data_IF_784559403289
#
_entry.id   IF_784559403289
#
_cell.length_a   1.000
_cell.length_b   1.000
_cell.length_c   1.000
_cell.angle_alpha   90.00
_cell.angle_beta   90.00
_cell.angle_gamma   90.00
#
_symmetry.space_group_name_H-M   'P 1'
#
loop_
_entity.id
_entity.type
_entity.pdbx_description
1 polymer ?
#
# COMPACT_ATOMS: atom_id res chain seq x y z
N UNK A 1 -19.89 10.65 10.06
CA UNK A 1 -20.00 9.66 9.66
C UNK A 1 -19.17 9.36 9.29
N UNK A 2 -18.59 8.13 8.57
CA UNK A 2 -17.45 7.52 8.10
C UNK A 2 -17.79 6.45 7.12
N UNK A 3 -17.85 6.73 5.26
CA UNK A 3 -18.14 5.60 4.74
C UNK A 3 -16.96 4.79 4.12
N UNK A 4 -16.45 4.14 4.24
CA UNK A 4 -15.12 3.46 3.83
C UNK A 4 -15.31 2.32 2.51
N UNK A 5 -14.25 2.06 1.76
CA UNK A 5 -13.88 1.55 0.64
C UNK A 5 -15.41 1.91 -0.45
N UNK A 6 -15.48 3.39 -0.82
CA UNK A 6 -16.83 3.55 -1.51
C UNK A 6 -16.23 3.53 -3.25
N UNK A 7 -16.82 2.56 -4.06
CA UNK A 7 -17.06 2.31 -5.40
C UNK A 7 -17.75 2.64 -6.18
N UNK A 8 -18.55 3.61 -6.16
CA UNK A 8 -19.93 4.13 -6.20
C UNK A 8 -20.49 5.81 -5.97
N UNK A 9 -20.46 6.24 -6.55
CA UNK A 9 -21.11 7.55 -6.60
C UNK A 9 -22.58 7.49 -6.01
N UNK A 10 -23.38 7.21 -6.55
CA UNK A 10 -24.55 7.12 -6.75
C UNK A 10 -24.92 6.00 -5.22
N UNK A 11 -23.90 5.29 -4.87
CA UNK A 11 -24.46 4.61 -3.36
C UNK A 11 -23.82 5.78 -2.57
N UNK A 12 -22.89 6.70 -2.74
CA UNK A 12 -22.22 7.37 -1.65
C UNK A 12 -23.69 8.16 -1.53
N UNK A 13 -24.07 9.04 -2.46
CA UNK A 13 -24.65 10.20 -2.21
C UNK A 13 -26.17 9.82 -1.43
N UNK A 14 -26.55 8.70 -1.60
CA UNK A 14 -27.66 7.80 -0.61
C UNK A 14 -27.69 7.90 0.61
N UNK A 15 -26.07 7.55 1.33
CA UNK A 15 -25.54 7.87 2.40
C UNK A 15 -25.20 9.31 2.82
N UNK A 16 -25.15 10.00 2.12
CA UNK A 16 -24.54 11.27 2.62
C UNK A 16 -25.74 11.85 3.72
N UNK A 17 -25.34 12.49 4.27
CA UNK A 17 -26.24 12.74 4.92
C UNK A 17 -25.26 14.59 5.89
N UNK A 18 -26.18 14.89 5.21
CA UNK A 18 -25.80 16.97 5.68
C UNK A 18 -26.40 17.97 6.87
N UNK A 19 -25.71 17.64 7.67
CA UNK A 19 -26.81 18.29 9.04
C UNK A 19 -25.08 19.59 9.53
N UNK A 20 -26.02 20.40 10.35
CA UNK A 20 -24.58 21.39 11.07
C UNK A 20 -24.43 20.38 11.80
N UNK A 21 -22.70 20.91 11.86
CA UNK A 21 -21.69 20.28 12.96
C UNK A 21 -21.29 18.94 12.52
N UNK A 22 -21.96 18.23 11.57
CA UNK A 22 -21.36 16.92 11.02
C UNK A 22 -20.61 17.25 9.96
N UNK A 23 -19.66 15.98 9.89
CA UNK A 23 -19.09 15.72 8.79
C UNK A 23 -18.96 14.23 8.52
N UNK A 24 -18.81 13.96 7.52
CA UNK A 24 -18.67 12.55 6.59
C UNK A 24 -17.65 12.79 6.08
N UNK A 25 -16.81 11.29 6.29
CA UNK A 25 -15.36 11.21 5.69
C UNK A 25 -15.70 9.74 4.89
N UNK A 26 -15.20 10.15 3.62
CA UNK A 26 -15.47 9.09 2.37
C UNK A 26 -13.95 8.92 2.18
N UNK A 27 -13.63 7.19 1.99
CA UNK A 27 -12.51 6.55 1.65
C UNK A 27 -12.78 5.96 0.51
N UNK A 28 -11.96 6.35 -0.79
CA UNK A 28 -12.05 5.38 -1.70
C UNK A 28 -11.06 5.19 -2.46
N UNK A 29 -10.62 4.29 -3.62
CA UNK A 29 -9.46 4.36 -4.30
C UNK A 29 -10.17 5.22 -6.00
N UNK A 30 -11.09 5.55 -5.85
CA UNK A 30 -11.60 5.84 -7.41
C UNK A 30 -12.51 7.97 -7.16
N UNK A 31 -11.48 8.59 -7.80
CA UNK A 31 -12.44 9.84 -7.73
C UNK A 31 -13.40 10.27 -8.09
N UNK A 32 -13.82 9.56 -9.16
CA UNK A 32 -15.25 9.63 -10.39
C UNK A 32 -16.56 9.01 -8.64
N UNK A 33 -15.99 8.18 -7.94
CA UNK A 33 -16.81 7.60 -7.10
C UNK A 33 -17.10 8.74 -5.90
N UNK A 34 -16.43 10.13 -5.84
CA UNK A 34 -16.61 11.19 -4.92
C UNK A 34 -17.95 11.83 -5.00
N UNK A 35 -18.71 12.40 -4.40
CA UNK A 35 -20.03 13.19 -4.92
C UNK A 35 -19.15 14.35 -4.59
N UNK A 36 -19.40 15.68 -5.23
CA UNK A 36 -18.78 16.98 -5.41
C UNK A 36 -19.80 17.88 -5.41
N UNK A 37 -19.65 18.56 -4.21
CA UNK A 37 -20.50 19.64 -3.19
C UNK A 37 -19.36 20.92 -3.04
N UNK A 38 -20.38 21.82 -2.74
CA UNK A 38 -18.84 23.20 -2.51
C UNK A 38 -18.40 22.97 -1.13
N UNK A 39 -18.99 22.08 -0.44
CA UNK A 39 -18.54 21.70 1.12
C UNK A 39 -17.42 20.50 0.87
N UNK A 40 -16.81 19.49 -0.26
CA UNK A 40 -16.61 18.49 -0.76
C UNK A 40 -14.62 19.09 -0.49
N UNK A 41 -14.07 18.40 -0.08
CA UNK A 41 -12.40 18.35 -0.04
C UNK A 41 -11.95 17.06 0.11
N UNK A 42 -11.23 16.86 -1.03
CA UNK A 42 -10.47 15.79 -1.58
C UNK A 42 -9.14 16.04 -1.02
N UNK A 43 -8.87 14.89 -0.11
CA UNK A 43 -7.46 14.85 0.23
C UNK A 43 -6.37 13.54 -0.30
N UNK A 44 -5.85 13.51 -1.23
CA UNK A 44 -5.06 12.46 -1.60
C UNK A 44 -4.23 12.02 -0.81
N UNK A 45 -4.17 10.99 -0.04
CA UNK A 45 -2.94 10.19 0.66
C UNK A 45 -1.80 10.15 0.37
N UNK A 46 -0.66 10.41 0.49
CA UNK A 46 0.47 10.92 -0.02
C UNK A 46 1.39 9.21 0.22
N UNK A 47 2.31 8.53 -0.08
CA UNK A 47 3.17 7.84 -0.01
C UNK A 47 3.86 8.02 1.08
N UNK A 48 4.68 6.98 2.16
CA UNK A 48 5.28 7.71 3.22
C UNK A 48 6.58 7.97 2.62
N UNK A 49 6.87 9.16 3.75
CA UNK A 49 8.33 9.62 3.67
C UNK A 49 9.08 8.86 4.25
N UNK A 50 10.53 9.12 3.56
CA UNK A 50 11.55 7.78 4.03
C UNK A 50 11.61 7.74 5.67
N UNK A 51 11.87 8.63 6.22
CA UNK A 51 11.79 8.60 7.40
C UNK A 51 10.92 7.57 8.10
N UNK A 52 9.55 8.07 7.66
CA UNK A 52 8.31 6.92 8.52
C UNK A 52 8.20 5.74 7.84
N UNK A 53 8.88 5.66 6.77
CA UNK A 53 8.81 4.11 5.74
C UNK A 53 9.75 3.47 6.80
N UNK A 54 10.92 4.05 6.65
CA UNK A 54 12.01 3.38 7.56
C UNK A 54 11.52 3.04 8.67
N UNK A 55 10.95 3.78 9.62
CA UNK A 55 10.38 3.46 11.11
C UNK A 55 9.12 2.22 10.99
N UNK A 56 8.32 2.87 9.75
CA UNK A 56 7.22 1.03 9.82
C UNK A 56 7.99 -0.28 9.13
N UNK A 57 9.21 0.02 8.52
CA UNK A 57 9.79 -0.83 7.75
C UNK A 57 10.67 -1.62 9.17
N UNK A 58 11.24 -0.86 9.87
CA UNK A 58 12.20 -1.78 11.26
C UNK A 58 10.68 -2.14 12.17
N UNK A 59 9.72 -1.14 12.26
CA UNK A 59 8.67 -1.95 13.32
C UNK A 59 7.94 -3.21 12.67
N UNK A 60 8.18 -3.83 11.16
CA UNK A 60 7.64 -4.52 10.76
C UNK A 60 8.63 -5.95 10.73
N UNK A 61 9.89 -5.51 10.81
CA UNK A 61 11.10 -6.67 10.78
C UNK A 61 11.87 -6.58 12.03
N UNK A 62 11.95 -5.89 12.80
CA UNK A 62 12.54 -5.73 14.46
C UNK A 62 11.41 -5.88 15.46
N UNK A 63 10.63 -5.52 15.49
CA UNK A 63 9.43 -5.00 16.53
C UNK A 63 9.90 -3.64 17.25
N UNK A 64 11.04 -2.66 16.81
CA UNK A 64 11.22 -1.20 17.19
C UNK A 64 11.30 -0.70 15.73
N UNK A 65 11.17 0.87 16.04
CA UNK A 65 10.96 1.43 14.85
C UNK A 65 12.43 2.31 14.52
N UNK A 66 13.54 1.58 14.49
CA UNK A 66 15.05 1.65 14.27
C UNK A 66 15.61 0.48 14.13
N UNK A 67 16.62 0.85 13.29
CA UNK A 67 17.18 -0.73 12.93
C UNK A 67 18.42 -0.65 13.96
N UNK A 68 18.42 -2.15 14.57
CA UNK A 68 19.36 -2.89 15.54
C UNK A 68 20.79 -2.67 14.86
N UNK A 69 21.54 -2.29 16.25
CA UNK A 69 22.94 -1.97 16.14
C UNK A 69 24.07 -2.86 15.57
N UNK A 70 22.82 -4.05 15.36
CA UNK A 70 23.49 -5.36 14.77
C UNK A 70 23.11 -5.38 13.40
N UNK A 71 22.15 -5.16 13.26
CA UNK A 71 21.89 -5.52 11.71
C UNK A 71 22.60 -4.34 11.02
N UNK A 72 22.65 -4.65 9.21
CA UNK A 72 23.37 -4.26 8.14
C UNK A 72 22.56 -2.96 7.94
N UNK A 73 22.77 -1.65 8.37
CA UNK A 73 22.21 -0.87 7.91
C UNK A 73 21.70 -0.61 6.40
N UNK A 74 22.46 -0.33 5.80
CA UNK A 74 22.56 -0.05 4.35
C UNK A 74 21.68 -1.29 3.53
N UNK A 75 21.85 -2.38 4.21
CA UNK A 75 21.33 -3.31 3.48
C UNK A 75 19.75 -3.23 3.75
N UNK A 76 19.33 -3.28 5.03
CA UNK A 76 17.82 -2.88 5.39
C UNK A 76 17.44 -1.57 4.20
N UNK A 77 17.90 -0.32 4.44
CA UNK A 77 17.74 0.57 3.83
C UNK A 77 17.39 0.45 2.19
N UNK A 78 18.34 -0.57 1.53
CA UNK A 78 18.14 -0.83 0.62
C UNK A 78 16.61 -1.34 0.37
N UNK A 79 16.24 -2.63 0.84
CA UNK A 79 15.73 -3.31 1.09
C UNK A 79 14.25 -2.26 0.77
N UNK A 80 14.26 -1.55 2.29
CA UNK A 80 13.00 -0.76 2.23
C UNK A 80 12.60 0.18 0.75
N UNK A 81 13.90 0.16 0.67
CA UNK A 81 13.58 1.38 -0.64
C UNK A 81 13.14 0.83 -1.94
N UNK A 82 13.15 -0.30 -2.15
CA UNK A 82 12.42 -1.26 -2.54
C UNK A 82 10.46 -1.09 -2.89
N UNK A 83 10.50 -0.41 -1.62
CA UNK A 83 9.07 -0.44 -0.86
C UNK A 83 8.56 0.76 -1.46
N UNK A 84 9.16 1.81 -2.14
CA UNK A 84 8.78 2.98 -2.83
C UNK A 84 7.66 3.69 -1.56
N UNK A 85 7.63 3.80 -0.06
CA UNK A 85 6.91 4.60 0.52
C UNK A 85 5.18 3.41 0.93
N UNK A 86 5.14 2.65 -0.24
CA UNK A 86 4.02 2.15 0.39
C UNK A 86 3.57 1.36 1.50
N UNK A 87 2.65 2.11 2.53
CA UNK A 87 2.44 1.05 3.49
C UNK A 87 2.28 -0.56 4.10
N UNK A 88 1.38 -0.89 2.94
CA UNK A 88 1.43 -2.19 2.80
C UNK A 88 2.63 -3.06 2.05
N UNK A 89 3.35 -2.53 1.13
CA UNK A 89 4.80 -3.18 0.77
C UNK A 89 5.72 -3.29 2.06
N UNK A 90 5.37 -2.32 2.63
CA UNK A 90 6.63 -2.23 3.53
C UNK A 90 6.21 -2.91 4.46
N UNK A 91 5.29 -3.17 5.32
CA UNK A 91 4.69 -4.11 5.89
C UNK A 91 5.13 -5.58 5.55
N UNK A 92 4.44 -5.93 4.33
CA UNK A 92 4.63 -7.65 3.67
C UNK A 92 6.06 -7.68 3.66
N UNK A 93 6.80 -6.84 3.13
CA UNK A 93 7.92 -7.27 2.92
C UNK A 93 8.92 -7.07 4.31
N UNK A 94 9.03 -6.72 5.40
CA UNK A 94 9.33 -6.48 6.28
C UNK A 94 8.80 -7.59 7.23
N UNK A 95 7.50 -7.92 7.07
CA UNK A 95 6.99 -9.31 7.91
C UNK A 95 7.60 -10.56 7.65
N UNK A 96 8.36 -10.61 6.24
CA UNK A 96 8.27 -12.01 5.30
C UNK A 96 10.44 -11.71 5.88
N UNK A 97 11.02 -10.78 6.14
CA UNK A 97 12.21 -11.07 6.50
C UNK A 97 12.43 -10.77 7.86
N UNK A 98 11.31 -10.61 9.07
CA UNK A 98 11.76 -10.92 10.52
C UNK A 98 12.32 -12.12 11.04
N UNK A 99 13.71 -11.97 11.67
CA UNK A 99 14.28 -13.09 12.04
C UNK A 99 14.82 -14.15 10.96
N UNK A 100 14.71 -13.25 9.70
CA UNK A 100 15.58 -14.22 8.15
C UNK A 100 17.10 -13.84 8.59
N UNK A 101 17.96 -14.65 8.10
CA UNK A 101 19.41 -13.92 8.41
C UNK A 101 19.39 -13.19 6.97
N UNK A 102 20.89 -12.91 7.46
CA UNK A 102 21.89 -11.89 6.10
C UNK A 102 21.29 -12.61 4.93
N UNK A 103 21.56 -13.43 4.24
CA UNK A 103 21.56 -14.07 2.82
C UNK A 103 20.37 -14.10 2.54
N UNK A 104 19.52 -14.23 3.51
CA UNK A 104 17.81 -13.82 2.54
C UNK A 104 17.60 -12.49 2.59
N UNK A 105 18.14 -11.22 3.04
CA UNK A 105 17.85 -10.48 3.28
C UNK A 105 18.84 -9.92 1.79
N UNK A 106 20.16 -10.45 1.43
CA UNK A 106 20.44 -10.07 0.54
C UNK A 106 20.28 -10.71 -0.89
N UNK A 107 18.81 -11.81 -0.89
CA UNK A 107 18.66 -12.14 -1.96
C UNK A 107 17.35 -11.64 -2.52
N UNK A 108 16.70 -11.06 -1.09
CA UNK A 108 15.35 -10.42 -1.12
C UNK A 108 15.81 -9.18 -2.10
N UNK A 109 16.94 -8.28 -1.40
CA UNK A 109 16.92 -7.45 -2.23
C UNK A 109 17.37 -7.29 -3.46
N UNK A 110 17.84 -8.69 -4.20
CA UNK A 110 18.59 -8.79 -5.36
C UNK A 110 16.89 -9.19 -6.63
N UNK A 111 16.04 -9.69 -5.81
CA UNK A 111 14.86 -9.86 -6.51
C UNK A 111 14.28 -8.91 -6.25
N UNK A 112 13.86 -8.05 -5.68
CA UNK A 112 12.73 -6.90 -5.59
C UNK A 112 13.31 -5.87 -6.56
N UNK A 113 15.01 -5.39 -6.75
CA UNK A 113 15.62 -4.56 -7.57
C UNK A 113 15.43 -5.22 -9.20
N UNK A 114 14.29 -6.59 -9.63
CA UNK A 114 14.38 -7.17 -10.66
C UNK A 114 12.64 -7.18 -10.68
N UNK A 115 11.97 -6.68 -9.88
CA UNK A 115 10.59 -6.83 -9.97
C UNK A 115 10.13 -8.23 -9.56
N UNK A 116 10.61 -8.73 -8.90
CA UNK A 116 10.51 -10.33 -8.70
C UNK A 116 10.29 -10.61 -7.37
N UNK A 117 8.73 -11.23 -6.64
CA UNK A 117 8.72 -11.54 -5.75
C UNK A 117 9.77 -12.21 -4.84
N UNK A 118 9.49 -12.18 -3.18
CA UNK A 118 10.73 -12.20 -2.61
C UNK A 118 9.79 -13.65 -1.63
N UNK A 119 8.35 -14.10 -2.08
CA UNK A 119 7.85 -14.73 -0.70
C UNK A 119 6.69 -15.28 -1.75
N UNK A 120 6.09 -16.65 -1.62
CA UNK A 120 5.25 -17.22 -2.50
C UNK A 120 4.36 -17.16 -0.55
N UNK A 121 4.49 -17.14 -0.03
CA UNK A 121 3.71 -16.97 1.45
C UNK A 121 2.77 -15.89 1.46
N UNK A 122 3.83 -14.47 1.30
CA UNK A 122 2.73 -12.78 1.02
C UNK A 122 2.03 -12.93 0.24
N UNK A 123 2.48 -13.79 -0.92
CA UNK A 123 2.25 -13.18 -2.25
C UNK A 123 0.24 -13.11 -2.12
N UNK A 124 0.03 -14.38 -1.32
CA UNK A 124 -1.25 -14.41 -1.55
C UNK A 124 -2.40 -13.68 -0.67
N UNK A 125 -1.74 -12.88 0.35
CA UNK A 125 -2.07 -11.78 1.15
C UNK A 125 -2.58 -10.32 0.27
N UNK A 126 -1.45 -10.27 -0.32
CA UNK A 126 -1.14 -8.52 -0.68
C UNK A 126 -1.96 -8.66 -2.12
N UNK A 127 -1.78 -10.13 -3.25
CA UNK A 127 -3.03 -10.22 -4.14
C UNK A 127 -3.99 -10.05 -3.70
N UNK A 128 -4.63 -10.52 -2.86
CA UNK A 128 -6.03 -10.34 -2.24
C UNK A 128 -6.40 -9.13 -1.79
N UNK A 129 -5.90 -8.34 -1.43
CA UNK A 129 -5.37 -6.89 -1.39
C UNK A 129 -5.92 -6.19 -2.42
N UNK A 130 -5.12 -6.11 -3.56
CA UNK A 130 -4.80 -5.56 -5.11
C UNK A 130 -6.08 -6.18 -5.65
N UNK A 131 -6.12 -7.37 -5.48
CA UNK A 131 -7.70 -8.37 -6.74
C UNK A 131 -8.71 -7.56 -6.31
N UNK A 132 -9.30 -6.87 -5.68
CA UNK A 132 -10.39 -6.45 -5.88
C UNK A 132 -10.70 -5.19 -6.41
N UNK A 133 -9.46 -4.22 -6.36
CA UNK A 133 -9.10 -3.05 -7.16
C UNK A 133 -8.65 -3.28 -9.18
N UNK A 134 -8.38 -5.00 -8.85
CA UNK A 134 -8.06 -5.30 -10.53
C UNK A 134 -9.87 -5.67 -11.34
N UNK A 135 -10.53 -6.60 -10.31
CA UNK A 135 -11.73 -7.10 -10.71
C UNK A 135 -12.90 -6.25 -11.36
N UNK A 136 -12.78 -5.07 -10.68
CA UNK A 136 -13.71 -4.10 -11.06
C UNK A 136 -13.50 -3.26 -12.76
N UNK A 137 -12.28 -3.40 -13.24
CA UNK A 137 -11.75 -2.74 -14.67
C UNK A 137 -12.46 -3.97 -15.46
N UNK A 138 -13.30 -3.24 -16.43
CA UNK A 138 -13.27 -3.65 -17.83
C UNK A 138 -11.90 -4.79 -18.48
N UNK A 139 -12.91 -5.44 -19.57
CA UNK A 139 -11.41 -6.70 -19.87
C UNK A 139 -10.04 -6.06 -20.86
N UNK A 140 -10.41 -4.30 -21.38
CA UNK A 140 -9.24 -3.94 -21.72
C UNK A 140 -8.73 -3.48 -21.19
N UNK A 141 -9.39 -2.49 -19.92
CA UNK A 141 -8.41 -1.54 -18.76
C UNK A 141 -7.72 -3.32 -17.93
N UNK A 142 -8.08 -4.33 -17.72
CA UNK A 142 -7.18 -5.32 -17.36
C UNK A 142 -5.85 -5.64 -18.51
N UNK A 143 -6.32 -5.44 -19.72
CA UNK A 143 -5.11 -6.15 -20.89
C UNK A 143 -4.22 -4.97 -20.36
N UNK A 144 -4.53 -3.92 -20.86
CA UNK A 144 -3.24 -2.46 -20.27
C UNK A 144 -2.88 -2.72 -18.96
N UNK A 145 -3.20 -3.13 -17.79
CA UNK A 145 -2.58 -3.39 -16.44
C UNK A 145 -1.60 -4.22 -16.78
N UNK A 146 -2.28 -5.43 -17.38
CA UNK A 146 -0.99 -6.40 -17.25
C UNK A 146 0.04 -5.93 -18.57
N UNK A 147 -0.27 -5.38 -19.64
CA UNK A 147 1.02 -4.74 -20.50
C UNK A 147 1.95 -4.03 -20.14
N UNK A 148 1.52 -3.31 -18.60
CA UNK A 148 2.21 -2.17 -17.77
C UNK A 148 3.06 -2.82 -16.98
N UNK A 149 2.63 -3.93 -16.80
CA UNK A 149 3.55 -5.18 -15.97
C UNK A 149 4.48 -5.58 -16.02
N UNK A 150 4.68 -5.67 -17.66
CA UNK A 150 5.39 -6.48 -18.44
C UNK A 150 6.97 -5.57 -18.87
N UNK A 151 7.22 -4.56 -18.33
CA UNK A 151 8.49 -3.30 -18.51
C UNK A 151 8.73 -2.99 -17.02
#
# INVERSE_FOLDING_TARGET
VVLDDVWSRSNAQQLLFEAEGYKTIITTRQDYSIPISNSTRVYNIPMLQKADALSLFCFWAFGQPSIPTTEDEDLVKMVEAECKGLPLALKVIASSLRGEPRPVWENAKKRLTRGQSISEYHRDELFHCLETSIDVLDDESKQCFLDLGSF
#
